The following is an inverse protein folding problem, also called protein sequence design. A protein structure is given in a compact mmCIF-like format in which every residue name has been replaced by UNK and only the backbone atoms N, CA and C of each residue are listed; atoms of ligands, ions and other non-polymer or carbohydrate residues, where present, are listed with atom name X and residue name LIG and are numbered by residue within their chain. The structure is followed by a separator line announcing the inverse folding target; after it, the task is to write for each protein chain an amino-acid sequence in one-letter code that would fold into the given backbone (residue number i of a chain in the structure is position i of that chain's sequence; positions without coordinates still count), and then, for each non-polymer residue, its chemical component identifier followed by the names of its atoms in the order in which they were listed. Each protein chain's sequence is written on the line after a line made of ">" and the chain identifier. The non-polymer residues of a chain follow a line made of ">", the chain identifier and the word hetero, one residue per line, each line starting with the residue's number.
data_IF_203740836577
#
_entry.id   IF_203740836577
#
_cell.length_a   1.000
_cell.length_b   1.000
_cell.length_c   1.000
_cell.angle_alpha   90.00
_cell.angle_beta   90.00
_cell.angle_gamma   90.00
#
_symmetry.space_group_name_H-M   'P 1'
#
loop_
_entity.id
_entity.type
_entity.pdbx_description
1 polymer ?
#
# COMPACT_ATOMS: atom_id res chain seq x y z
N UNK A 1 -44.68 23.00 28.41
CA UNK A 1 -44.67 23.18 26.99
C UNK A 1 -43.75 22.23 26.33
N UNK A 2 -43.03 21.69 26.33
CA UNK A 2 -42.87 20.76 25.32
C UNK A 2 -43.82 19.31 24.71
N UNK A 3 -44.79 19.40 26.20
CA UNK A 3 -46.24 18.50 25.47
C UNK A 3 -46.45 19.41 24.15
N UNK A 4 -47.21 20.68 24.26
CA UNK A 4 -47.94 21.60 23.27
C UNK A 4 -46.87 21.62 22.00
N UNK A 5 -45.39 21.22 21.86
CA UNK A 5 -44.48 21.63 20.84
C UNK A 5 -44.86 20.11 19.71
N UNK A 6 -44.87 19.02 20.75
CA UNK A 6 -44.92 17.47 20.32
C UNK A 6 -46.46 17.24 19.36
N UNK A 7 -47.49 18.09 19.78
CA UNK A 7 -48.80 18.17 19.30
C UNK A 7 -48.64 19.31 18.43
N UNK A 8 -48.12 19.94 18.41
CA UNK A 8 -47.86 20.75 17.36
C UNK A 8 -47.45 20.86 15.93
N UNK A 9 -46.67 19.25 16.10
CA UNK A 9 -45.97 18.99 15.12
C UNK A 9 -47.00 17.54 14.28
N UNK A 10 -48.09 17.86 14.33
CA UNK A 10 -49.57 17.16 14.04
C UNK A 10 -48.60 16.29 13.06
N UNK A 11 -48.89 15.66 11.68
CA UNK A 11 -48.51 14.77 10.99
C UNK A 11 -47.23 14.97 9.95
N UNK A 12 -46.53 16.12 10.42
CA UNK A 12 -45.18 15.95 9.93
C UNK A 12 -44.28 14.84 9.56
N UNK A 13 -43.92 14.43 8.48
CA UNK A 13 -43.43 13.58 7.83
C UNK A 13 -41.83 13.43 8.88
N UNK A 14 -41.20 12.44 8.66
CA UNK A 14 -40.09 12.27 9.78
C UNK A 14 -39.12 13.04 8.54
N UNK A 15 -39.23 13.45 7.42
CA UNK A 15 -38.09 13.68 6.23
C UNK A 15 -38.22 15.56 6.79
N UNK A 16 -39.48 15.74 6.47
CA UNK A 16 -39.94 17.74 6.89
C UNK A 16 -39.54 17.72 8.07
N UNK A 17 -39.84 16.80 9.51
CA UNK A 17 -39.33 17.10 10.95
C UNK A 17 -37.66 17.12 11.08
N UNK A 18 -36.93 16.30 10.23
CA UNK A 18 -35.49 16.48 10.06
C UNK A 18 -35.28 17.39 9.23
N UNK A 19 -35.91 18.11 8.07
CA UNK A 19 -35.52 19.23 7.42
C UNK A 19 -35.51 20.47 8.16
N UNK A 20 -36.95 20.57 8.87
CA UNK A 20 -36.96 21.71 9.61
C UNK A 20 -35.97 22.13 10.70
N UNK A 21 -35.83 20.70 11.37
CA UNK A 21 -34.56 20.78 12.14
C UNK A 21 -33.32 21.24 11.94
N UNK A 22 -33.00 20.93 10.68
CA UNK A 22 -31.51 21.43 10.34
C UNK A 22 -31.73 22.66 9.89
N UNK A 23 -32.58 23.09 8.88
CA UNK A 23 -32.49 24.55 9.06
C UNK A 23 -32.72 25.69 10.44
N UNK A 24 -33.19 25.00 11.31
CA UNK A 24 -33.56 25.50 12.86
C UNK A 24 -31.57 25.53 13.27
N UNK A 25 -31.26 24.48 12.78
CA UNK A 25 -30.04 24.45 13.60
C UNK A 25 -28.71 25.33 12.19
N UNK A 26 -29.00 25.62 11.37
CA UNK A 26 -28.45 26.55 10.33
C UNK A 26 -28.32 27.74 10.73
N UNK A 27 -29.46 28.04 11.35
CA UNK A 27 -30.00 29.69 11.71
C UNK A 27 -29.27 29.77 13.33
N UNK A 28 -29.16 28.80 14.64
CA UNK A 28 -28.69 28.63 15.78
C UNK A 28 -27.47 28.65 15.75
N UNK A 29 -26.54 27.97 14.92
CA UNK A 29 -25.51 27.57 14.91
C UNK A 29 -24.69 27.54 13.32
N UNK A 30 -24.67 28.33 12.98
CA UNK A 30 -24.12 28.40 11.47
C UNK A 30 -22.59 27.96 11.50
N UNK A 31 -22.00 27.75 12.48
CA UNK A 31 -20.58 27.24 12.12
C UNK A 31 -20.68 25.66 12.31
N UNK A 32 -21.87 24.85 12.81
CA UNK A 32 -22.05 23.50 12.78
C UNK A 32 -21.78 22.99 11.80
N UNK A 33 -22.37 23.29 10.96
CA UNK A 33 -22.24 23.24 9.08
C UNK A 33 -20.57 22.66 9.03
N UNK A 34 -19.47 24.27 9.03
CA UNK A 34 -18.84 24.17 9.01
C UNK A 34 -17.80 22.93 9.49
N UNK A 35 -18.24 22.46 11.25
CA UNK A 35 -17.32 21.73 11.64
C UNK A 35 -18.07 20.02 11.35
N UNK A 36 -19.26 19.65 10.91
CA UNK A 36 -19.60 18.58 10.60
C UNK A 36 -18.91 18.35 9.32
N UNK A 37 -18.64 19.40 8.03
CA UNK A 37 -17.62 18.86 6.88
C UNK A 37 -16.39 18.85 7.03
N UNK A 38 -15.91 19.61 7.59
CA UNK A 38 -14.46 19.73 8.02
C UNK A 38 -14.18 17.95 8.76
N UNK A 39 -15.27 17.80 9.66
CA UNK A 39 -15.13 16.22 10.15
C UNK A 39 -15.40 15.00 9.86
N UNK A 40 -16.38 15.00 8.27
CA UNK A 40 -16.33 13.95 7.89
C UNK A 40 -15.10 14.19 6.61
N UNK A 41 -14.32 15.96 6.01
CA UNK A 41 -13.34 15.40 5.25
C UNK A 41 -12.22 15.22 6.10
N UNK A 42 -11.88 15.32 7.02
CA UNK A 42 -11.20 14.61 8.28
C UNK A 42 -10.69 12.73 7.82
N UNK A 43 -12.65 12.58 8.21
CA UNK A 43 -12.48 10.99 8.23
C UNK A 43 -12.52 10.50 6.98
N UNK A 44 -12.91 10.99 5.46
CA UNK A 44 -12.38 10.80 4.32
C UNK A 44 -10.83 10.47 4.11
N UNK A 45 -9.59 11.63 4.57
CA UNK A 45 -8.38 11.76 4.29
C UNK A 45 -7.87 11.02 5.11
N UNK A 46 -8.47 10.38 6.78
CA UNK A 46 -7.91 9.60 7.35
C UNK A 46 -8.26 8.46 6.21
N UNK A 47 -8.88 7.75 6.17
CA UNK A 47 -9.15 6.71 4.98
C UNK A 47 -8.32 6.52 3.67
N UNK A 48 -8.60 7.83 3.11
CA UNK A 48 -7.60 7.48 2.18
C UNK A 48 -5.76 7.38 2.16
N UNK A 49 -5.45 8.08 3.49
CA UNK A 49 -4.33 7.74 4.16
C UNK A 49 -4.04 6.38 4.43
N UNK A 50 -5.08 5.76 4.98
CA UNK A 50 -4.75 4.29 5.54
C UNK A 50 -4.63 3.38 4.21
N UNK A 51 -5.40 3.37 3.15
CA UNK A 51 -5.56 2.90 1.68
C UNK A 51 -4.10 3.39 0.99
N UNK A 52 -3.42 4.52 1.16
CA UNK A 52 -2.18 4.69 0.64
C UNK A 52 -0.94 4.35 1.50
N UNK A 53 -1.15 4.09 2.63
CA UNK A 53 0.22 3.47 3.29
C UNK A 53 0.10 1.82 3.52
N UNK A 54 -1.25 1.23 2.95
CA UNK A 54 -1.19 -0.23 3.11
C UNK A 54 -0.41 -0.42 1.23
N UNK A 55 -0.94 0.47 0.43
CA UNK A 55 -0.31 0.03 -1.07
C UNK A 55 0.63 -0.02 -1.52
N UNK A 56 1.43 1.46 -0.70
CA UNK A 56 3.16 1.37 -0.21
C UNK A 56 3.25 0.54 0.00
N UNK A 57 3.33 -0.09 1.20
CA UNK A 57 3.47 -1.35 1.90
C UNK A 57 3.56 -2.65 1.10
N UNK A 58 2.43 -2.86 0.53
CA UNK A 58 2.52 -3.90 -0.52
C UNK A 58 3.06 -3.98 -1.50
N UNK A 59 3.10 -2.89 -2.33
CA UNK A 59 4.18 -2.69 -3.66
C UNK A 59 5.56 -2.58 -2.94
N UNK A 60 5.85 -2.32 -1.47
CA UNK A 60 7.56 -2.28 -1.38
C UNK A 60 7.73 -4.12 -0.88
N UNK A 61 7.01 -4.63 -0.39
CA UNK A 61 6.72 -6.00 -0.14
C UNK A 61 6.93 -6.74 -1.09
N UNK A 62 6.03 -6.61 -2.49
CA UNK A 62 6.07 -6.85 -3.76
C UNK A 62 7.70 -6.90 -4.70
N UNK A 63 7.70 -5.95 -4.62
CA UNK A 63 9.25 -5.54 -5.32
C UNK A 63 10.08 -6.23 -4.47
N UNK A 64 10.28 -6.82 -3.34
CA UNK A 64 11.94 -7.43 -2.49
C UNK A 64 11.30 -8.82 -2.96
N UNK A 65 9.96 -9.52 -3.25
CA UNK A 65 9.63 -10.60 -3.58
C UNK A 65 10.46 -10.77 -4.53
N UNK A 66 9.79 -9.73 -5.58
CA UNK A 66 10.13 -9.74 -7.72
C UNK A 66 11.59 -10.10 -7.19
N UNK A 67 12.46 -9.32 -6.61
CA UNK A 67 13.76 -9.35 -6.39
C UNK A 67 14.82 -10.78 -6.24
N UNK A 68 14.07 -10.91 -5.09
CA UNK A 68 13.88 -12.45 -4.61
C UNK A 68 13.92 -13.78 -5.58
N UNK A 69 12.86 -13.62 -6.34
CA UNK A 69 12.63 -14.33 -7.54
C UNK A 69 13.75 -14.01 -8.58
N UNK A 70 14.10 -12.73 -8.97
CA UNK A 70 14.82 -12.63 -10.24
C UNK A 70 16.08 -13.11 -10.06
N UNK A 71 17.03 -13.02 -8.52
CA UNK A 71 17.95 -13.61 -7.69
C UNK A 71 17.89 -14.84 -8.14
N UNK A 72 16.92 -15.64 -7.66
CA UNK A 72 17.36 -17.18 -7.34
C UNK A 72 16.92 -17.81 -8.77
N UNK A 73 16.44 -16.98 -9.71
CA UNK A 73 16.38 -17.68 -10.84
C UNK A 73 18.10 -17.50 -11.97
N UNK A 74 18.70 -16.39 -11.51
CA UNK A 74 19.69 -15.70 -12.07
C UNK A 74 20.84 -17.47 -11.47
N UNK A 75 20.66 -17.58 -10.20
CA UNK A 75 21.63 -18.45 -9.46
C UNK A 75 21.14 -19.51 -10.26
N UNK A 76 20.25 -20.36 -10.54
CA UNK A 76 19.66 -21.43 -11.14
C UNK A 76 20.40 -21.14 -12.70
N UNK A 77 20.44 -19.96 -13.05
CA UNK A 77 20.70 -20.19 -14.91
C UNK A 77 22.27 -20.10 -14.72
N UNK A 78 23.21 -19.66 -13.78
CA UNK A 78 24.71 -19.81 -13.37
C UNK A 78 25.04 -20.84 -12.95
N UNK A 79 24.61 -21.55 -12.49
CA UNK A 79 24.45 -23.19 -11.96
C UNK A 79 24.26 -24.45 -12.83
N UNK A 80 23.55 -23.67 -13.88
CA UNK A 80 22.84 -24.41 -14.96
C UNK A 80 24.37 -24.38 -16.08
N UNK A 81 24.70 -23.02 -16.24
CA UNK A 81 25.67 -23.10 -17.31
C UNK A 81 27.24 -23.60 -17.13
N UNK A 82 27.34 -23.22 -15.07
CA UNK A 82 28.60 -23.62 -14.78
C UNK A 82 28.66 -25.42 -14.99
N UNK A 83 27.48 -25.84 -14.47
CA UNK A 83 27.85 -27.34 -14.71
C UNK A 83 27.85 -28.06 -16.18
N UNK A 84 27.60 -27.06 -17.00
CA UNK A 84 27.64 -27.28 -18.88
C UNK A 84 29.21 -26.93 -19.20
N UNK A 85 29.85 -25.85 -18.70
CA UNK A 85 30.45 -25.31 -19.59
C UNK A 85 32.09 -25.58 -18.51
N UNK A 86 31.49 -26.30 -17.08
CA UNK A 86 32.85 -25.91 -15.88
C UNK A 86 34.13 -26.60 -16.49
N UNK A 87 34.35 -27.76 -17.72
CA UNK A 87 35.40 -28.63 -18.05
C UNK A 87 36.18 -27.32 -18.65
N UNK A 88 35.40 -27.14 -19.55
CA UNK A 88 36.19 -25.95 -20.90
C UNK A 88 36.77 -24.31 -19.71
N UNK A 89 36.71 -23.94 -19.15
CA UNK A 89 36.43 -22.99 -18.47
C UNK A 89 37.63 -23.26 -17.24
N UNK A 90 37.52 -24.69 -16.73
CA UNK A 90 38.54 -24.65 -15.82
C UNK A 90 40.03 -25.02 -16.91
N UNK A 91 39.67 -25.58 -17.31
CA UNK A 91 41.17 -25.82 -18.37
C UNK A 91 41.80 -24.57 -19.11
N UNK A 92 40.55 -22.93 -19.24
CA UNK A 92 41.27 -21.98 -19.55
C UNK A 92 41.77 -21.89 -18.89
N UNK A 93 41.33 -21.82 -17.75
CA UNK A 93 41.64 -20.97 -16.35
C UNK A 93 42.52 -21.78 -15.67
N UNK A 94 43.02 -22.47 -16.05
CA UNK A 94 44.62 -23.39 -15.64
C UNK A 94 45.09 -22.85 -16.50
N UNK A 95 45.07 -22.70 -17.66
CA UNK A 95 46.59 -21.99 -18.73
C UNK A 95 46.62 -20.43 -18.61
N UNK A 96 45.56 -19.50 -18.02
CA UNK A 96 45.75 -18.14 -17.63
C UNK A 96 46.28 -18.37 -16.09
N UNK A 97 46.18 -18.86 -15.29
CA UNK A 97 46.45 -18.88 -14.03
C UNK A 97 47.51 -20.29 -13.70
N UNK A 98 48.61 -20.09 -13.68
CA UNK A 98 49.31 -21.67 -13.47
C UNK A 98 49.97 -20.66 -12.13
N UNK A 99 49.08 -22.23 -10.97
CA UNK A 99 49.23 -22.36 -9.77
C UNK A 99 48.35 -21.22 -8.73
N UNK A 100 47.46 -20.56 -9.50
CA UNK A 100 46.27 -20.20 -8.11
C UNK A 100 44.88 -20.86 -8.07
N UNK A 101 44.65 -21.77 -7.58
CA UNK A 101 43.15 -22.19 -7.56
C UNK A 101 42.23 -21.36 -6.84
N UNK A 102 42.59 -19.75 -6.32
CA UNK A 102 41.64 -18.82 -5.77
C UNK A 102 40.84 -18.76 -7.75
N UNK A 103 41.70 -18.01 -8.13
CA UNK A 103 41.27 -17.00 -9.13
C UNK A 103 40.82 -17.90 -10.38
N UNK A 104 41.13 -19.22 -10.18
CA UNK A 104 40.10 -20.21 -10.98
C UNK A 104 38.58 -20.45 -10.19
N UNK A 105 38.32 -20.44 -9.06
CA UNK A 105 37.38 -20.57 -8.38
C UNK A 105 36.32 -19.43 -8.78
N UNK A 106 36.95 -18.56 -8.84
CA UNK A 106 36.09 -17.09 -8.83
C UNK A 106 35.78 -16.96 -10.17
N UNK A 107 35.65 -17.67 -11.22
CA UNK A 107 35.02 -17.44 -12.92
C UNK A 107 34.12 -18.28 -12.85
N UNK A 108 33.81 -19.19 -11.34
CA UNK A 108 32.24 -19.72 -11.56
C UNK A 108 31.47 -19.58 -9.99
N UNK A 109 31.77 -18.28 -9.43
CA UNK A 109 30.75 -17.82 -8.38
C UNK A 109 30.20 -16.63 -8.96
#
# INVERSE_FOLDING_TARGET
>A
MLQKAWKDLGNLSTSDAMSAFITLLDVVCPSFRDFVNEHLQSQMNLKSEEHQQDNVQSDASQAVNDLERFEAQRQQIQEALNRQTYHQFRAYAQQQFVGDPIQVWNYFI
#
